data_IF_226439407348
#
_entry.id   IF_226439407348
#
_cell.length_a   1.000
_cell.length_b   1.000
_cell.length_c   1.000
_cell.angle_alpha   90.00
_cell.angle_beta   90.00
_cell.angle_gamma   90.00
#
_symmetry.space_group_name_H-M   'P 1'
#
loop_
_entity.id
_entity.type
_entity.pdbx_description
1 polymer ?
#
# COMPACT_ATOMS: atom_id res chain seq x y z
N UNK A 1 -2.85 13.21 -9.44
CA UNK A 1 -3.14 11.59 -9.02
C UNK A 1 -3.74 11.12 -8.76
N UNK A 2 -4.83 11.74 -7.86
CA UNK A 2 -6.21 11.42 -7.91
C UNK A 2 -6.84 10.65 -9.12
N UNK A 3 -6.94 11.78 -9.89
CA UNK A 3 -7.31 11.46 -10.95
C UNK A 3 -7.12 10.11 -12.12
N UNK A 4 -5.46 10.23 -11.78
CA UNK A 4 -4.58 8.76 -12.45
C UNK A 4 -5.35 7.95 -11.92
N UNK A 5 -5.31 7.66 -10.23
CA UNK A 5 -5.51 6.43 -9.82
C UNK A 5 -6.95 5.68 -10.48
N UNK A 6 -7.74 6.78 -10.81
CA UNK A 6 -9.12 5.56 -11.52
C UNK A 6 -9.33 5.49 -13.01
N UNK A 7 -7.77 5.98 -13.75
CA UNK A 7 -8.12 6.15 -14.93
C UNK A 7 -8.40 4.60 -15.46
N UNK A 8 -8.57 3.66 -16.57
CA UNK A 8 -8.83 3.20 -16.91
C UNK A 8 -7.38 2.05 -17.75
N UNK A 9 -6.52 2.85 -17.84
CA UNK A 9 -5.02 2.30 -17.56
C UNK A 9 -4.45 1.75 -16.83
N UNK A 10 -4.26 0.93 -16.10
CA UNK A 10 -3.93 -0.24 -15.31
C UNK A 10 -2.40 0.82 -15.12
N UNK A 11 -1.63 0.97 -15.72
CA UNK A 11 -0.20 1.72 -15.90
C UNK A 11 -0.09 2.89 -15.31
N UNK A 12 -1.19 3.85 -15.29
CA UNK A 12 -1.50 5.00 -15.08
C UNK A 12 -1.92 5.23 -13.59
N UNK A 13 -2.86 4.13 -13.23
CA UNK A 13 -3.58 3.31 -12.05
C UNK A 13 -2.12 3.31 -10.92
N UNK A 14 -0.88 2.08 -11.70
CA UNK A 14 0.40 1.97 -10.89
C UNK A 14 0.96 3.36 -10.59
N UNK A 15 1.20 4.38 -11.50
CA UNK A 15 2.07 5.66 -11.75
C UNK A 15 1.50 5.98 -10.51
N UNK A 16 0.43 6.08 -10.45
CA UNK A 16 -0.53 7.08 -9.43
C UNK A 16 0.08 6.36 -7.66
N UNK A 17 -0.43 5.07 -7.48
CA UNK A 17 0.59 4.23 -6.39
C UNK A 17 1.06 4.41 -6.01
N UNK A 18 2.65 4.71 -6.90
CA UNK A 18 4.17 4.31 -6.68
C UNK A 18 4.42 6.01 -6.63
N UNK A 19 3.45 7.19 -6.77
CA UNK A 19 4.35 8.24 -6.81
C UNK A 19 5.09 8.84 -6.10
N UNK A 20 4.68 8.37 -4.43
CA UNK A 20 5.29 9.31 -3.33
C UNK A 20 6.45 8.00 -2.94
N UNK A 21 6.83 7.33 -3.24
CA UNK A 21 7.76 6.20 -3.34
C UNK A 21 8.95 6.64 -3.21
N UNK A 22 9.62 6.56 -2.14
CA UNK A 22 10.88 7.33 -1.64
C UNK A 22 10.55 8.67 -1.08
N UNK A 23 9.47 9.03 -1.26
CA UNK A 23 8.89 10.53 -0.22
C UNK A 23 9.23 10.68 0.86
N UNK A 24 9.46 9.53 1.89
CA UNK A 24 9.82 9.33 3.25
C UNK A 24 8.87 10.13 4.31
N UNK A 25 9.52 11.02 4.83
CA UNK A 25 8.60 11.87 6.20
C UNK A 25 7.61 12.51 5.06
N UNK A 26 7.61 13.32 3.92
CA UNK A 26 7.06 14.14 3.38
C UNK A 26 5.81 13.44 2.64
N UNK A 27 5.61 11.87 3.04
CA UNK A 27 4.55 11.00 2.31
C UNK A 27 3.33 12.18 2.92
N UNK A 28 2.33 12.49 1.78
CA UNK A 28 0.75 12.64 1.63
C UNK A 28 0.10 11.37 1.98
N UNK A 29 -0.53 11.02 3.31
CA UNK A 29 -1.17 9.72 3.26
C UNK A 29 -2.21 9.95 3.40
N UNK A 30 -3.24 11.30 2.94
CA UNK A 30 -4.60 11.28 2.49
C UNK A 30 -4.48 10.75 1.25
N UNK A 31 -3.67 11.34 0.07
CA UNK A 31 -3.20 10.98 -1.44
C UNK A 31 -2.72 9.44 -1.28
N UNK A 32 -1.91 9.12 -0.57
CA UNK A 32 -1.52 7.90 -0.79
C UNK A 32 -3.10 6.70 -0.70
N UNK A 33 -3.91 7.11 0.10
CA UNK A 33 -4.59 6.05 1.01
C UNK A 33 -5.99 6.41 -0.71
N UNK A 34 -6.18 7.75 -1.06
CA UNK A 34 -6.63 7.99 -2.28
C UNK A 34 -6.40 7.33 -3.42
N UNK A 35 -5.36 7.12 -3.42
CA UNK A 35 -4.65 6.25 -5.02
C UNK A 35 -4.70 4.80 -4.80
N UNK A 36 -5.02 4.37 -3.09
CA UNK A 36 -4.69 3.11 -3.58
C UNK A 36 -6.09 2.59 -3.48
N UNK A 37 -7.15 3.51 -3.08
CA UNK A 37 -8.28 3.08 -3.16
C UNK A 37 -9.08 2.27 -4.26
N UNK A 38 -9.08 2.93 -5.34
CA UNK A 38 -9.69 2.39 -6.35
C UNK A 38 -9.45 1.30 -7.00
N UNK A 39 -8.31 0.56 -6.88
CA UNK A 39 -7.38 -0.63 -7.16
C UNK A 39 -7.28 -1.72 -6.16
N UNK A 40 -7.71 -1.14 -4.99
CA UNK A 40 -7.94 -2.17 -3.66
C UNK A 40 -7.99 -3.42 -4.11
N UNK A 41 -9.36 -3.85 -4.34
CA UNK A 41 -10.02 -5.24 -4.84
C UNK A 41 -8.79 -5.95 -6.31
N UNK A 42 -8.34 -5.00 -6.60
CA UNK A 42 -7.44 -5.35 -7.99
C UNK A 42 -6.72 -6.62 -8.09
N UNK A 43 -6.81 -7.93 -8.97
CA UNK A 43 -5.54 -8.73 -8.58
C UNK A 43 -5.17 -8.80 -9.49
N UNK A 44 -5.02 -7.92 -10.72
CA UNK A 44 -3.98 -7.89 -11.96
C UNK A 44 -2.61 -7.62 -10.70
N UNK A 45 -1.56 -9.12 -11.07
CA UNK A 45 -0.18 -9.09 -10.22
C UNK A 45 0.30 -7.71 -10.31
N UNK A 46 0.38 -6.91 -10.96
CA UNK A 46 1.38 -5.70 -10.94
C UNK A 46 0.74 -4.25 -10.43
N UNK A 47 0.09 -4.36 -10.01
CA UNK A 47 -1.15 -3.29 -9.17
C UNK A 47 -1.19 -3.67 -7.90
N UNK A 48 -1.31 -4.92 -7.79
CA UNK A 48 -1.34 -5.52 -6.37
C UNK A 48 -0.43 -5.33 -5.66
N UNK A 49 0.83 -5.67 -6.43
CA UNK A 49 2.25 -5.55 -5.63
C UNK A 49 2.40 -4.09 -5.43
N UNK A 50 1.91 -3.13 -6.29
CA UNK A 50 2.12 -1.86 -6.36
C UNK A 50 1.62 -1.33 -5.32
N UNK A 51 0.83 -1.96 -4.91
CA UNK A 51 -0.60 -1.53 -3.84
C UNK A 51 0.58 -1.78 -2.17
N UNK A 52 0.60 -3.52 -2.32
CA UNK A 52 1.64 -3.55 -1.07
C UNK A 52 2.82 -3.12 -0.80
N UNK A 53 3.25 -2.29 -2.20
CA UNK A 53 5.12 -1.89 -1.93
C UNK A 53 5.04 -0.87 -1.35
N UNK A 54 3.98 0.25 -1.89
CA UNK A 54 3.63 1.68 -1.22
C UNK A 54 3.22 1.68 0.05
N UNK A 55 2.22 0.76 0.58
CA UNK A 55 2.34 0.38 1.74
C UNK A 55 3.08 0.03 2.79
N UNK A 56 4.00 -1.02 2.37
CA UNK A 56 5.41 -1.46 3.19
C UNK A 56 6.08 -0.35 3.06
N UNK A 57 6.54 0.32 2.11
CA UNK A 57 7.12 1.47 1.91
C UNK A 57 7.06 2.60 3.25
N UNK A 58 5.90 3.01 3.51
CA UNK A 58 5.15 3.96 4.45
C UNK A 58 5.56 3.50 5.48
N UNK A 59 5.02 2.11 5.78
CA UNK A 59 5.53 1.42 7.04
C UNK A 59 6.50 1.84 7.29
N UNK A 60 7.64 1.90 6.83
CA UNK A 60 9.17 2.02 7.30
C UNK A 60 9.66 2.71 7.69
N UNK A 61 8.56 4.25 7.51
CA UNK A 61 8.83 5.27 8.29
C UNK A 61 8.62 5.77 9.84
N UNK A 62 8.31 4.36 10.18
CA UNK A 62 8.34 4.39 11.84
C UNK A 62 6.85 3.60 12.34
N UNK A 63 7.09 2.97 13.99
CA UNK A 63 5.85 2.85 14.40
C UNK A 63 4.39 2.83 14.08
N UNK A 64 4.37 4.64 13.69
CA UNK A 64 2.84 4.99 13.98
C UNK A 64 2.39 4.89 12.26
N UNK A 65 3.77 4.90 11.07
CA UNK A 65 2.94 4.71 9.99
C UNK A 65 2.67 3.16 9.84
N UNK A 66 3.80 2.31 10.24
CA UNK A 66 3.31 0.95 10.69
C UNK A 66 1.77 0.60 11.26
N UNK A 67 1.74 1.00 12.27
CA UNK A 67 0.14 1.41 13.15
C UNK A 67 -0.76 1.26 11.89
N UNK A 68 -0.56 2.34 11.28
CA UNK A 68 -1.83 3.27 10.01
C UNK A 68 -1.69 2.01 8.97
N UNK A 69 -0.66 1.24 8.80
CA UNK A 69 -0.92 0.69 7.73
C UNK A 69 -1.61 -0.69 7.77
N UNK A 70 -1.88 -1.08 9.43
CA UNK A 70 -2.42 -2.06 10.03
C UNK A 70 -3.86 -1.56 10.02
N UNK A 71 -3.80 -1.20 10.50
CA UNK A 71 -5.42 -0.94 10.40
C UNK A 71 -6.16 -0.42 8.99
N UNK A 72 -5.22 -0.22 7.99
CA UNK A 72 -5.88 0.55 6.38
C UNK A 72 -6.15 -1.24 6.11
N UNK A 73 -5.24 -1.83 6.27
CA UNK A 73 -5.05 -3.38 5.97
C UNK A 73 -6.63 -4.10 6.60
N UNK A 74 -6.50 -4.08 7.78
CA UNK A 74 -7.68 -4.47 8.92
C UNK A 74 -9.17 -4.16 8.25
N UNK A 75 -9.42 -2.71 8.23
CA UNK A 75 -10.30 -1.82 7.48
C UNK A 75 -10.56 -2.17 6.48
N UNK A 76 -9.90 -2.63 5.18
CA UNK A 76 -10.44 -3.31 4.05
C UNK A 76 -11.01 -5.02 3.92
N UNK A 77 -10.01 -5.32 5.10
CA UNK A 77 -10.45 -6.84 4.77
C UNK A 77 -10.15 -8.19 3.72
N UNK A 78 -11.18 -8.68 3.51
CA UNK A 78 -11.11 -9.71 2.60
C UNK A 78 -11.19 -9.21 1.18
N UNK A 79 -11.74 -7.71 1.38
CA UNK A 79 -11.52 -6.56 -0.22
C UNK A 79 -10.58 -6.51 -0.94
N UNK A 80 -9.23 -6.48 0.15
CA UNK A 80 -7.78 -5.99 -0.55
C UNK A 80 -7.14 -7.28 -0.86
N UNK A 81 -6.77 -6.98 -2.07
CA UNK A 81 -6.21 -8.40 -2.54
C UNK A 81 -4.97 -9.02 -1.92
N UNK A 82 -5.36 -10.30 -2.10
CA UNK A 82 -4.19 -11.16 -1.00
C UNK A 82 -2.46 -11.00 -1.51
N UNK A 83 -2.38 -10.23 -2.58
CA UNK A 83 -1.05 -10.37 -2.61
C UNK A 83 -0.63 -8.79 -2.37
N UNK A 84 -1.69 -8.12 -2.17
CA UNK A 84 -1.41 -6.47 -1.57
C UNK A 84 -1.27 -6.48 -0.29
N UNK A 85 -2.06 -7.67 0.78
CA UNK A 85 -2.04 -7.62 2.16
C UNK A 85 -0.44 -8.31 2.67
N UNK A 86 -0.20 -9.11 1.92
CA UNK A 86 1.33 -9.38 2.42
C UNK A 86 2.15 -8.92 1.50
N UNK A 87 1.97 -8.18 1.00
CA UNK A 87 3.46 -7.65 0.18
C UNK A 87 3.55 -6.21 1.89
N UNK A 88 2.06 -5.53 1.96
CA UNK A 88 2.39 -4.48 3.03
C UNK A 88 2.69 -5.36 4.56
N UNK A 89 2.05 -6.35 4.86
CA UNK A 89 2.89 -6.86 5.97
C UNK A 89 4.34 -7.44 6.25
N UNK A 90 5.07 -7.32 5.26
CA UNK A 90 6.52 -7.47 5.36
C UNK A 90 7.06 -6.10 5.99
N UNK A 91 6.39 -5.21 6.11
CA UNK A 91 7.30 -3.84 6.52
C UNK A 91 6.82 -4.02 7.80
N UNK A 92 5.77 -5.09 8.57
CA UNK A 92 5.61 -4.72 10.06
C UNK A 92 6.50 -5.74 10.40
N UNK A 93 7.33 -4.83 11.66
CA UNK A 93 7.96 -5.07 12.67
C UNK A 93 7.99 -6.80 13.63
N UNK A 94 6.59 -6.15 13.71
CA UNK A 94 6.16 -7.67 14.44
C UNK A 94 6.30 -9.06 14.00
N UNK A 95 5.75 -8.70 12.26
CA UNK A 95 5.83 -9.84 11.49
C UNK A 95 7.44 -10.73 11.56
N UNK A 96 8.24 -9.29 11.33
CA UNK A 96 9.82 -10.01 11.06
C UNK A 96 10.39 -10.28 12.57
N UNK A 97 9.59 -10.52 13.34
CA UNK A 97 9.91 -11.23 14.64
C UNK A 97 9.48 -12.41 14.48
N UNK A 98 8.03 -12.79 14.07
CA UNK A 98 7.95 -13.91 14.48
C UNK A 98 8.36 -14.89 12.94
N UNK A 99 9.20 -14.28 12.16
CA UNK A 99 9.91 -15.26 11.26
C UNK A 99 11.44 -15.27 11.43
N UNK A 100 11.69 -14.41 12.46
CA UNK A 100 13.26 -14.69 13.05
C UNK A 100 13.57 -15.77 13.69
N UNK A 101 12.07 -15.90 14.32
CA UNK A 101 11.56 -17.05 15.22
C UNK A 101 11.26 -18.06 15.15
#
# INVERSE_FOLDING_TARGET
MRAWARDDDLWVRRTAILCQLGSHEATDVPLLLDCIGPSVERREFFLAKAIGWALRQYAHEGPEAADRVRQVVHSYGDRMAPLSRREAGRGDPAERKGRLM
#
